data_IF_135596788581
#
_entry.id   IF_135596788581
#
_cell.length_a   1.000
_cell.length_b   1.000
_cell.length_c   1.000
_cell.angle_alpha   90.00
_cell.angle_beta   90.00
_cell.angle_gamma   90.00
#
_symmetry.space_group_name_H-M   'P 1'
#
loop_
_entity.id
_entity.type
_entity.pdbx_description
1 polymer ?
#
# COMPACT_ATOMS: atom_id res chain seq x y z
N UNK A 1 29.80 -4.41 -4.86
CA UNK A 1 28.86 -4.88 -4.69
C UNK A 1 28.02 -4.20 -4.89
N UNK A 2 27.29 -3.92 -5.70
CA UNK A 2 25.67 -3.19 -5.59
C UNK A 2 24.43 -3.63 -4.66
N UNK A 3 24.61 -3.02 -3.43
CA UNK A 3 23.86 -3.31 -2.58
C UNK A 3 22.23 -2.83 -2.95
N UNK A 4 21.27 -3.92 -2.88
CA UNK A 4 20.27 -3.58 -3.06
C UNK A 4 19.51 -3.03 -2.25
N UNK A 5 19.27 -2.15 -2.76
CA UNK A 5 17.85 -1.28 -1.76
C UNK A 5 16.44 -1.66 -1.28
N UNK A 6 15.97 -2.03 -0.32
CA UNK A 6 14.58 -2.65 -0.03
C UNK A 6 13.99 -1.38 0.69
N UNK A 7 12.61 -1.54 -0.11
CA UNK A 7 11.88 -0.42 0.01
C UNK A 7 9.93 -1.05 0.34
N UNK A 8 9.77 -0.42 1.76
CA UNK A 8 8.80 -1.27 1.70
C UNK A 8 7.72 -0.36 0.92
N UNK A 9 6.20 -0.88 0.81
CA UNK A 9 5.92 0.30 -0.29
C UNK A 9 4.61 0.07 0.44
N UNK A 10 3.58 1.19 1.80
CA UNK A 10 2.67 1.14 2.33
C UNK A 10 1.40 1.66 1.35
N UNK A 11 0.25 1.15 0.89
CA UNK A 11 -0.32 1.24 -0.43
C UNK A 11 -1.70 0.71 0.21
N UNK A 12 -3.03 1.24 -0.35
CA UNK A 12 -4.31 0.65 -0.76
C UNK A 12 -4.78 1.22 -2.01
N UNK A 13 -5.42 2.32 -1.69
CA UNK A 13 -6.67 2.05 -2.72
C UNK A 13 -5.76 3.02 -4.05
N UNK A 14 -4.64 4.11 -3.77
CA UNK A 14 -3.72 4.22 -4.66
C UNK A 14 -2.41 3.48 -5.69
N UNK A 15 -2.91 2.03 -5.02
CA UNK A 15 -1.94 0.63 -5.94
C UNK A 15 -3.00 0.78 -7.25
N UNK A 16 -3.73 1.27 -7.74
CA UNK A 16 -4.54 1.47 -8.93
C UNK A 16 -3.84 2.90 -9.75
N UNK A 17 -3.35 3.61 -9.06
CA UNK A 17 -2.56 4.62 -9.88
C UNK A 17 -1.10 4.46 -10.53
N UNK A 18 -0.96 5.53 -11.52
CA UNK A 18 0.42 5.43 -12.11
C UNK A 18 1.26 5.96 -11.41
N UNK A 19 1.25 6.29 -10.45
CA UNK A 19 2.84 7.10 -9.50
C UNK A 19 3.32 5.79 -8.94
N UNK A 20 2.91 4.63 -8.24
CA UNK A 20 3.59 3.53 -8.32
C UNK A 20 4.58 3.26 -9.16
N UNK A 21 4.18 2.96 -10.41
CA UNK A 21 4.83 2.78 -11.60
C UNK A 21 6.18 3.63 -11.77
N UNK A 22 5.65 5.09 -12.04
CA UNK A 22 7.07 6.25 -12.44
C UNK A 22 7.53 5.83 -10.97
N UNK A 23 7.47 6.13 -9.68
CA UNK A 23 8.54 5.86 -8.64
C UNK A 23 8.94 4.62 -9.02
N UNK A 24 8.93 3.48 -8.88
CA UNK A 24 9.32 2.13 -9.29
C UNK A 24 10.55 2.47 -10.42
N UNK A 25 9.85 3.11 -11.47
CA UNK A 25 10.68 3.66 -12.56
C UNK A 25 11.57 4.14 -12.73
N UNK A 26 11.95 5.18 -11.56
CA UNK A 26 12.34 5.90 -11.83
C UNK A 26 13.64 5.54 -10.59
N UNK A 27 13.26 4.56 -9.48
CA UNK A 27 14.37 3.90 -8.78
C UNK A 27 15.14 2.76 -9.35
N UNK A 28 14.38 2.25 -9.81
CA UNK A 28 15.18 0.73 -10.56
C UNK A 28 16.48 1.59 -12.01
N UNK A 29 15.96 2.62 -12.33
CA UNK A 29 17.11 3.49 -13.19
C UNK A 29 18.06 4.07 -12.32
N UNK A 30 17.95 4.41 -11.20
CA UNK A 30 19.15 4.61 -10.21
C UNK A 30 19.88 3.69 -9.43
N UNK A 31 19.23 2.32 -9.74
CA UNK A 31 20.30 0.72 -9.19
C UNK A 31 19.43 0.04 -8.91
N UNK A 32 19.27 -1.20 -8.41
CA UNK A 32 19.10 -2.57 -8.09
C UNK A 32 18.36 -2.42 -6.59
N UNK A 33 17.03 -2.56 -6.86
CA UNK A 33 15.66 -2.35 -5.89
C UNK A 33 14.90 -3.32 -5.55
N UNK A 34 14.32 -4.14 -4.42
CA UNK A 34 13.72 -4.66 -4.15
C UNK A 34 12.60 -3.77 -3.48
N UNK A 35 11.08 -4.19 -3.75
CA UNK A 35 10.26 -3.97 -3.25
C UNK A 35 9.09 -4.89 -2.38
N UNK A 36 8.41 -4.37 -0.99
CA UNK A 36 7.71 -5.41 -0.52
C UNK A 36 6.37 -4.34 -0.45
N UNK A 37 5.54 -4.67 -0.82
CA UNK A 37 4.26 -4.11 -0.80
C UNK A 37 3.50 -4.65 0.47
N UNK A 38 2.65 -3.67 1.33
CA UNK A 38 1.66 -3.89 2.28
C UNK A 38 0.37 -3.77 1.96
N UNK A 39 -0.90 -4.07 1.91
CA UNK A 39 -1.62 -3.38 1.34
C UNK A 39 -2.88 -3.87 3.20
N UNK A 40 -3.52 -2.47 4.01
CA UNK A 40 -4.57 -2.85 4.84
C UNK A 40 -5.07 -3.13 4.56
N UNK A 41 -5.81 -4.22 5.41
CA UNK A 41 -7.29 -4.38 4.93
C UNK A 41 -8.32 -3.94 5.40
N UNK A 42 -8.41 -2.93 4.98
CA UNK A 42 -9.50 -2.03 5.72
C UNK A 42 -10.79 -2.17 5.18
N UNK A 43 -11.30 -2.41 5.92
CA UNK A 43 -13.14 -2.49 5.35
C UNK A 43 -13.77 -1.17 4.55
N UNK A 44 -14.43 -1.62 3.58
CA UNK A 44 -14.92 -0.45 2.71
C UNK A 44 -16.34 0.15 3.54
N UNK A 45 -16.14 1.41 4.42
CA UNK A 45 -17.43 1.52 4.88
C UNK A 45 -18.84 2.51 3.88
N UNK A 46 -18.42 2.26 2.10
CA UNK A 46 -19.17 2.82 2.00
C UNK A 46 -20.44 2.24 1.15
N UNK A 47 -20.32 0.83 1.81
CA UNK A 47 -21.42 -0.51 1.31
C UNK A 47 -22.04 -0.84 3.08
N UNK A 48 -22.35 0.54 3.59
CA UNK A 48 -23.69 0.11 4.64
C UNK A 48 -25.23 0.57 4.04
N UNK A 49 -25.66 -0.38 3.12
CA UNK A 49 -26.81 -0.35 2.72
C UNK A 49 -27.80 -0.17 3.96
N UNK A 50 -28.93 -0.40 4.32
CA UNK A 50 -29.75 -0.97 5.14
C UNK A 50 -29.49 -2.58 5.46
N UNK A 51 -29.68 -2.94 6.75
CA UNK A 51 -29.46 -4.14 7.30
C UNK A 51 -30.72 -4.80 6.61
N UNK A 52 -30.79 -5.56 5.24
CA UNK A 52 -31.66 -6.81 5.17
C UNK A 52 -31.89 -6.39 3.97
N UNK A 53 -31.28 -5.85 2.53
CA UNK A 53 -31.64 -6.34 1.03
C UNK A 53 -30.58 -6.99 0.25
N UNK A 54 -30.63 -8.37 0.27
CA UNK A 54 -29.33 -9.07 -0.04
C UNK A 54 -28.88 -10.13 -0.12
N UNK A 55 -29.57 -11.19 0.02
CA UNK A 55 -29.76 -12.52 -0.04
C UNK A 55 -28.55 -12.78 -1.70
N UNK A 56 -27.54 -12.61 -1.96
CA UNK A 56 -26.11 -12.95 -2.66
C UNK A 56 -24.98 -12.43 -2.63
N UNK A 57 -24.99 -11.87 -1.19
CA UNK A 57 -23.16 -11.56 -1.19
C UNK A 57 -22.36 -12.57 0.06
N UNK A 58 -22.30 -13.50 -0.38
CA UNK A 58 -22.22 -14.95 0.69
C UNK A 58 -20.96 -13.92 1.54
N UNK A 59 -19.89 -13.38 1.49
CA UNK A 59 -18.87 -12.62 1.73
C UNK A 59 -19.09 -11.77 2.73
N UNK A 60 -18.30 -12.01 4.64
CA UNK A 60 -19.01 -11.35 5.25
C UNK A 60 -17.76 -9.59 5.14
N UNK A 61 -18.11 -8.50 5.97
CA UNK A 61 -17.59 -7.51 5.36
C UNK A 61 -15.93 -7.76 5.27
N UNK A 62 -15.01 -7.98 6.54
CA UNK A 62 -14.03 -8.35 6.63
C UNK A 62 -12.94 -9.40 5.52
N UNK A 63 -14.46 -10.31 4.83
CA UNK A 63 -13.54 -11.72 3.55
C UNK A 63 -13.39 -10.67 2.69
N UNK A 64 -14.63 -9.16 2.55
CA UNK A 64 -14.44 -8.61 1.46
C UNK A 64 -13.13 -7.67 1.48
N UNK A 65 -12.69 -7.46 2.53
CA UNK A 65 -12.06 -6.11 2.76
C UNK A 65 -10.41 -6.97 2.14
N UNK A 66 -10.70 -8.18 2.81
CA UNK A 66 -9.30 -8.88 2.76
C UNK A 66 -9.16 -9.06 1.23
N UNK A 67 -10.31 -9.88 0.09
CA UNK A 67 -10.09 -10.47 -0.92
C UNK A 67 -9.97 -8.75 -2.10
N UNK A 68 -10.50 -7.51 -1.94
CA UNK A 68 -10.14 -6.34 -2.52
C UNK A 68 -8.88 -5.98 -1.94
N UNK A 69 -7.94 -6.42 -1.17
CA UNK A 69 -6.91 -5.81 -0.76
C UNK A 69 -5.98 -6.48 -1.66
N UNK A 70 -6.05 -8.11 -1.84
CA UNK A 70 -5.29 -9.31 -2.35
C UNK A 70 -5.28 -9.00 -3.92
N UNK A 71 -6.65 -8.40 -4.03
CA UNK A 71 -6.40 -8.05 -5.90
C UNK A 71 -5.25 -6.94 -6.43
N UNK A 72 -5.61 -5.74 -5.18
CA UNK A 72 -5.06 -4.75 -5.68
C UNK A 72 -3.22 -5.05 -5.09
N UNK A 73 -3.12 -6.02 -4.23
CA UNK A 73 -1.73 -6.34 -4.17
C UNK A 73 -0.83 -7.41 -5.07
N UNK A 74 -1.91 -7.87 -5.93
CA UNK A 74 -1.51 -8.94 -6.76
C UNK A 74 -1.01 -7.97 -8.15
N UNK A 75 -2.22 -7.08 -8.36
CA UNK A 75 -1.25 -6.20 -9.63
C UNK A 75 -0.94 -5.18 -9.35
N UNK A 76 -0.73 -4.42 -7.92
CA UNK A 76 0.88 -4.04 -7.69
C UNK A 76 2.08 -4.36 -8.26
N UNK A 77 2.18 -5.92 -7.20
CA UNK A 77 3.05 -6.88 -7.35
C UNK A 77 3.32 -6.65 -9.07
N UNK A 78 2.31 -7.27 -9.91
CA UNK A 78 3.01 -7.55 -11.03
C UNK A 78 3.16 -5.95 -11.93
N UNK A 79 2.73 -4.95 -11.37
CA UNK A 79 3.19 -3.37 -12.19
C UNK A 79 4.80 -3.26 -11.71
N UNK A 80 5.16 -3.78 -10.67
CA UNK A 80 6.65 -3.53 -10.10
C UNK A 80 7.50 -4.76 -10.74
N UNK A 81 7.02 -5.61 -11.00
CA UNK A 81 8.13 -6.74 -11.55
C UNK A 81 7.55 -6.01 -13.51
N UNK A 82 6.86 -5.86 -13.85
CA UNK A 82 7.02 -5.34 -15.35
C UNK A 82 7.98 -4.62 -14.94
N UNK A 83 8.28 -3.18 -14.39
CA UNK A 83 9.05 -2.22 -14.10
C UNK A 83 10.36 -2.43 -14.34
N UNK A 84 10.82 -3.78 -13.79
CA UNK A 84 12.11 -4.28 -13.91
C UNK A 84 12.80 -4.69 -12.49
N UNK A 85 11.59 -4.96 -11.40
CA UNK A 85 12.08 -4.64 -9.99
C UNK A 85 11.98 -5.98 -9.54
N UNK A 86 12.45 -6.73 -8.72
CA UNK A 86 11.80 -7.83 -7.81
C UNK A 86 10.89 -6.95 -6.49
N UNK A 87 10.01 -7.75 -6.51
CA UNK A 87 8.39 -7.28 -5.70
C UNK A 87 8.11 -8.89 -4.77
N UNK A 88 7.36 -8.47 -3.72
CA UNK A 88 6.69 -9.19 -2.92
C UNK A 88 5.88 -8.30 -2.40
N UNK A 89 4.74 -9.02 -1.60
CA UNK A 89 4.20 -8.28 -0.62
C UNK A 89 2.82 -9.09 0.36
N UNK A 90 2.11 -8.70 0.94
CA UNK A 90 1.16 -8.80 1.94
C UNK A 90 0.03 -8.21 1.88
N UNK A 91 -1.30 -8.40 2.13
CA UNK A 91 -2.38 -8.31 3.08
C UNK A 91 -2.33 -7.79 4.45
N UNK A 92 -2.12 -6.75 4.87
CA UNK A 92 -1.94 -6.60 6.65
C UNK A 92 -3.01 -6.25 7.64
N UNK A 93 -3.41 -5.70 8.42
CA UNK A 93 -3.67 -5.22 9.13
C UNK A 93 -4.70 -4.03 8.77
N UNK A 94 -5.83 -3.76 9.21
CA UNK A 94 -6.63 -2.97 8.71
C UNK A 94 -6.17 -1.81 9.25
N UNK A 95 -5.95 -1.49 10.57
CA UNK A 95 -5.04 -0.50 10.75
C UNK A 95 -3.02 -0.26 10.12
N UNK A 96 -3.16 0.63 8.89
CA UNK A 96 -2.29 1.06 8.15
C UNK A 96 -0.89 0.94 9.12
N UNK A 97 -0.40 1.42 10.02
CA UNK A 97 0.75 1.53 11.09
C UNK A 97 0.78 0.23 11.51
N UNK A 98 0.08 -0.56 12.05
CA UNK A 98 0.10 -2.00 12.72
C UNK A 98 0.42 -3.08 11.64
N UNK A 99 0.17 -2.86 10.12
CA UNK A 99 0.30 -3.58 8.86
C UNK A 99 2.11 -3.35 8.80
N UNK A 100 2.37 -1.87 8.54
CA UNK A 100 3.72 -1.25 8.47
C UNK A 100 4.82 -1.96 9.38
N UNK A 101 3.97 -1.84 10.50
CA UNK A 101 5.40 -2.53 11.76
C UNK A 101 5.27 -3.90 12.10
N UNK A 102 4.02 -4.63 11.52
CA UNK A 102 4.40 -6.39 11.36
C UNK A 102 5.17 -6.68 9.99
N UNK A 103 4.84 -6.08 8.79
CA UNK A 103 5.82 -6.31 7.69
C UNK A 103 6.99 -6.18 7.88
N UNK A 104 7.78 -4.83 8.53
CA UNK A 104 9.38 -4.44 9.08
C UNK A 104 9.55 -5.88 9.79
N UNK A 105 8.68 -6.18 10.63
CA UNK A 105 9.52 -7.47 11.76
C UNK A 105 10.26 -8.56 10.70
N UNK A 106 9.60 -8.71 9.56
CA UNK A 106 10.33 -9.74 9.13
C UNK A 106 10.53 -9.13 7.17
N UNK A 107 10.67 -8.41 6.73
CA UNK A 107 11.09 -7.57 6.07
C UNK A 107 12.04 -6.19 6.06
N UNK A 108 13.56 -6.65 6.14
CA UNK A 108 14.32 -5.69 6.72
C UNK A 108 14.57 -4.13 5.35
N UNK A 109 13.48 -3.49 5.43
CA UNK A 109 13.95 -2.56 4.68
C UNK A 109 14.44 -1.49 4.96
N UNK A 110 15.32 -0.87 3.79
CA UNK A 110 16.05 0.20 3.87
C UNK A 110 15.59 1.62 3.91
N UNK A 111 14.08 1.55 3.96
CA UNK A 111 13.27 2.79 3.25
C UNK A 111 11.65 2.68 3.62
N UNK A 112 10.85 3.67 3.84
CA UNK A 112 9.41 3.38 3.69
C UNK A 112 8.69 4.29 2.42
N UNK A 113 8.38 3.71 1.70
CA UNK A 113 7.15 4.32 0.73
C UNK A 113 5.79 4.83 1.01
N UNK A 114 5.16 5.52 1.63
CA UNK A 114 3.84 5.55 1.62
C UNK A 114 3.12 6.39 0.20
N UNK A 115 2.11 5.93 0.00
CA UNK A 115 1.27 6.23 -1.11
C UNK A 115 -0.05 6.61 -0.63
N UNK A 116 -0.74 7.46 -0.43
CA UNK A 116 -1.54 8.28 -0.13
C UNK A 116 -2.68 9.02 -1.46
N UNK A 117 -3.49 8.72 -1.25
CA UNK A 117 -4.73 10.11 -1.79
C UNK A 117 -4.51 10.95 -1.65
N UNK A 118 -4.75 12.17 -2.11
CA UNK A 118 -4.71 13.40 -1.63
C UNK A 118 -5.77 14.56 -0.29
N UNK A 119 -5.00 15.14 0.14
CA UNK A 119 -5.28 15.42 1.23
C UNK A 119 -6.66 15.62 1.54
N UNK A 120 -7.40 16.08 1.01
CA UNK A 120 -8.69 16.38 0.91
C UNK A 120 -9.46 14.76 1.05
N UNK A 121 -9.37 13.61 0.54
CA UNK A 121 -9.42 12.14 0.91
C UNK A 121 -8.85 11.45 1.43
N UNK A 122 -7.63 11.76 1.77
CA UNK A 122 -6.71 10.92 2.29
C UNK A 122 -7.09 11.03 4.27
N UNK A 123 -7.68 9.85 4.64
CA UNK A 123 -7.71 9.49 6.25
C UNK A 123 -5.97 9.24 6.85
N UNK A 124 -5.29 8.66 6.11
CA UNK A 124 -3.73 8.85 6.80
C UNK A 124 -3.78 9.68 6.64
N UNK A 125 -3.64 11.27 5.92
CA UNK A 125 -2.81 12.04 5.49
C UNK A 125 -3.64 13.00 6.87
N UNK A 126 -4.76 12.90 6.91
CA UNK A 126 -5.37 13.86 8.26
C UNK A 126 -4.91 13.00 9.96
N UNK A 127 -4.30 11.73 9.51
CA UNK A 127 -3.96 11.32 10.81
C UNK A 127 -2.85 11.48 10.95
N UNK A 128 -1.91 12.11 9.56
CA UNK A 128 -0.40 12.44 10.14
C UNK A 128 0.30 10.75 9.73
N UNK A 129 0.13 9.94 8.96
CA UNK A 129 0.39 8.72 9.07
C UNK A 129 2.00 8.29 8.19
N UNK A 130 2.15 9.24 7.70
CA UNK A 130 3.75 9.56 7.33
C UNK A 130 4.66 9.61 7.92
N UNK A 131 4.57 10.59 8.90
CA UNK A 131 4.97 11.11 9.89
C UNK A 131 5.30 10.10 11.21
N UNK A 132 4.00 9.36 11.59
CA UNK A 132 3.61 7.94 12.19
C UNK A 132 4.39 6.67 12.16
N UNK A 133 4.51 6.43 10.75
CA UNK A 133 5.35 5.27 9.95
C UNK A 133 6.96 5.10 10.58
N UNK A 134 7.16 6.68 9.93
CA UNK A 134 9.07 7.09 10.17
C UNK A 134 8.99 7.04 11.84
N UNK A 135 8.09 7.44 13.06
CA UNK A 135 8.72 7.73 13.78
C UNK A 135 8.74 6.15 14.75
N UNK A 136 7.86 5.38 14.07
CA UNK A 136 7.60 3.79 14.70
C UNK A 136 8.84 3.26 13.80
N UNK A 137 9.31 2.67 12.79
CA UNK A 137 9.95 2.54 12.17
C UNK A 137 11.62 2.79 12.23
N UNK A 138 11.67 4.27 12.37
CA UNK A 138 13.02 4.65 12.56
C UNK A 138 13.43 4.83 11.06
N UNK A 139 12.87 4.25 10.07
CA UNK A 139 13.39 4.83 8.52
C UNK A 139 12.72 5.84 7.99
N UNK A 140 13.72 6.06 6.94
CA UNK A 140 13.41 7.43 6.31
C UNK A 140 11.88 7.19 5.36
N UNK A 141 11.10 8.44 5.24
CA UNK A 141 9.85 8.04 4.94
C UNK A 141 9.72 8.89 3.88
N UNK A 142 9.45 8.36 2.57
CA UNK A 142 9.58 8.94 0.92
C UNK A 142 7.32 8.83 1.35
N UNK A 143 6.98 9.82 1.47
CA UNK A 143 5.38 9.94 1.03
C UNK A 143 5.42 10.36 -0.79
N UNK A 144 4.16 10.12 -1.22
CA UNK A 144 4.16 10.09 -2.56
C UNK A 144 2.73 9.79 -2.62
N UNK A 145 1.88 11.23 -3.35
CA UNK A 145 0.48 11.85 -3.55
C UNK A 145 0.20 10.63 -4.49
N UNK A 146 -1.11 10.41 -5.03
CA UNK A 146 -1.36 9.61 -5.91
C UNK A 146 -2.73 11.03 -6.22
N UNK A 147 -2.14 12.00 -7.56
CA UNK A 147 -3.30 12.61 -7.96
C UNK A 147 -4.85 11.64 -8.41
N UNK A 148 -6.02 11.83 -7.61
CA UNK A 148 -6.90 10.88 -8.35
C UNK A 148 -7.54 11.62 -9.59
N UNK A 149 -7.27 11.37 -10.52
CA UNK A 149 -7.90 11.56 -11.65
C UNK A 149 -9.58 11.93 -11.36
N UNK A 150 -9.88 12.88 -11.50
CA UNK A 150 -11.32 13.08 -11.52
C UNK A 150 -12.08 12.55 -13.08
N UNK A 151 -12.25 11.64 -12.54
CA UNK A 151 -13.58 11.01 -13.75
C UNK A 151 -14.92 11.56 -13.18
#
# INVERSE_FOLDING_TARGET
>A
MTDERRVLVLANQTLCGDRLVEVVTERVAAGPHAFHVVVPATPVREQEGPPGTGDDDVLTAPVRAYALAQQRLDRAVEQIRAAGASASGEVGDADPLVAAELALEHFPADEVLVLTLPQRFSRWLRGGLPSRVGRASGLPVQHVVEEAVIG
#
